data_IF_923108284858
#
_entry.id   IF_923108284858
#
_cell.length_a   1.000
_cell.length_b   1.000
_cell.length_c   1.000
_cell.angle_alpha   90.00
_cell.angle_beta   90.00
_cell.angle_gamma   90.00
#
_symmetry.space_group_name_H-M   'P 1'
#
loop_
_entity.id
_entity.type
_entity.pdbx_description
1 polymer ?
#
# COMPACT_ATOMS: atom_id res chain seq x y z
N UNK A 1 10.08 28.99 62.16
CA UNK A 1 9.09 28.09 61.32
C UNK A 1 9.44 27.04 61.83
N UNK A 2 8.28 26.10 62.35
CA UNK A 2 8.32 25.14 62.91
C UNK A 2 9.04 23.97 61.88
N UNK A 3 9.64 22.65 61.99
CA UNK A 3 10.03 21.88 60.84
C UNK A 3 8.70 21.26 60.63
N UNK A 4 7.28 20.91 61.05
CA UNK A 4 5.85 20.70 60.70
C UNK A 4 5.64 22.01 59.71
N UNK A 5 6.02 22.80 59.43
CA UNK A 5 5.20 23.88 58.74
C UNK A 5 6.16 23.18 57.17
N UNK A 6 7.27 23.53 56.91
CA UNK A 6 7.87 22.90 55.76
C UNK A 6 7.97 21.97 55.44
N UNK A 7 7.50 20.97 56.07
CA UNK A 7 6.55 19.53 55.57
C UNK A 7 5.87 19.64 55.38
N UNK A 8 4.48 20.58 55.81
CA UNK A 8 3.02 20.76 54.63
C UNK A 8 3.15 21.84 53.59
N UNK A 9 4.45 22.61 53.69
CA UNK A 9 4.86 23.62 52.41
C UNK A 9 5.14 22.59 51.06
N UNK A 10 6.01 21.66 51.86
CA UNK A 10 6.68 20.82 50.45
C UNK A 10 5.83 19.88 49.85
N UNK A 11 5.00 19.47 51.00
CA UNK A 11 3.54 18.23 50.32
C UNK A 11 2.80 19.23 49.72
N UNK A 12 2.21 20.49 49.58
CA UNK A 12 1.82 21.16 48.96
C UNK A 12 2.40 21.39 47.54
N UNK A 13 3.17 21.73 47.87
CA UNK A 13 3.87 22.28 46.51
C UNK A 13 3.95 21.20 45.32
N UNK A 14 4.43 19.72 45.79
CA UNK A 14 4.44 18.58 45.06
C UNK A 14 2.72 18.28 44.69
N UNK A 15 2.09 18.48 45.83
CA UNK A 15 0.48 18.32 44.83
C UNK A 15 -0.14 19.26 43.88
N UNK A 16 0.59 20.34 44.10
CA UNK A 16 0.20 21.71 42.93
C UNK A 16 1.13 21.28 41.82
N UNK A 17 2.19 20.98 41.95
CA UNK A 17 3.09 20.24 40.98
C UNK A 17 2.47 18.92 39.77
N UNK A 18 1.76 18.27 40.51
CA UNK A 18 1.17 17.19 39.78
C UNK A 18 -0.31 17.87 39.48
N UNK A 19 -1.12 18.94 39.85
CA UNK A 19 -1.83 19.28 39.98
C UNK A 19 -1.88 20.13 38.37
N UNK A 20 -0.79 20.86 38.18
CA UNK A 20 -0.48 21.29 37.12
C UNK A 20 0.12 20.63 35.66
N UNK A 21 0.51 19.71 35.86
CA UNK A 21 0.90 18.91 34.89
C UNK A 21 -0.06 17.81 34.52
N UNK A 22 -0.85 17.60 35.46
CA UNK A 22 -2.62 17.18 34.15
C UNK A 22 -3.62 18.14 34.23
N UNK A 23 -2.88 19.52 34.70
CA UNK A 23 -4.10 20.41 33.73
C UNK A 23 -3.04 21.33 31.98
N UNK A 24 -1.93 20.38 32.28
CA UNK A 24 -1.31 20.86 30.80
C UNK A 24 -1.98 20.08 29.65
N UNK A 25 -3.34 20.26 29.05
CA UNK A 25 -4.43 19.35 27.99
C UNK A 25 -2.94 19.04 27.55
N UNK A 26 -2.81 17.87 27.16
CA UNK A 26 -1.93 16.91 26.61
C UNK A 26 -1.88 17.55 25.25
N UNK A 27 -0.70 17.89 24.16
CA UNK A 27 -1.52 18.09 23.02
C UNK A 27 -1.67 17.18 21.96
N UNK A 28 -3.07 17.64 21.49
CA UNK A 28 -3.24 16.27 20.52
C UNK A 28 -2.61 15.99 19.52
N UNK A 29 -1.92 14.77 19.01
CA UNK A 29 -1.17 14.65 18.45
C UNK A 29 -1.39 14.65 16.83
N UNK A 30 -0.62 14.83 15.88
CA UNK A 30 -1.30 15.48 14.93
C UNK A 30 -0.38 14.33 13.78
N UNK A 31 -1.26 13.87 13.07
CA UNK A 31 -0.47 13.12 11.55
C UNK A 31 -1.00 13.59 10.48
N UNK A 32 -0.03 13.56 9.61
CA UNK A 32 -0.23 14.00 8.03
C UNK A 32 0.05 12.98 7.27
N UNK A 33 -1.09 12.41 6.55
CA UNK A 33 -1.11 11.29 5.66
C UNK A 33 -1.37 12.02 3.73
N UNK A 34 -0.62 11.32 3.28
CA UNK A 34 -0.21 11.70 2.15
C UNK A 34 -0.10 9.98 0.94
N UNK A 35 -1.09 10.50 0.50
CA UNK A 35 -1.18 9.19 -1.10
C UNK A 35 -0.91 10.03 -2.66
N UNK A 36 -0.67 9.56 -3.60
CA UNK A 36 -1.11 9.68 -4.85
C UNK A 36 -2.47 9.37 -5.52
N UNK A 37 -2.53 8.53 -4.66
CA UNK A 37 -4.38 8.20 -5.56
C UNK A 37 -5.49 9.00 -4.94
N UNK A 38 -6.27 8.35 -5.47
CA UNK A 38 -7.84 9.56 -5.45
C UNK A 38 -8.31 9.58 -3.83
N UNK A 39 -8.85 10.57 -2.97
CA UNK A 39 -9.07 11.09 -1.82
C UNK A 39 -10.94 9.90 -2.63
N UNK A 40 -11.35 10.06 -3.86
CA UNK A 40 -13.21 9.47 -3.63
C UNK A 40 -13.03 7.87 -3.34
N UNK A 41 -14.83 7.94 -2.64
CA UNK A 41 -15.05 6.28 -2.37
C UNK A 41 -14.46 5.73 -1.14
N UNK A 42 -13.92 6.83 -0.03
CA UNK A 42 -13.73 6.46 1.03
C UNK A 42 -12.32 4.99 0.82
N UNK A 43 -10.81 5.33 0.49
CA UNK A 43 -9.94 4.83 0.07
C UNK A 43 -9.46 3.39 1.09
N UNK A 44 -9.38 2.32 0.93
CA UNK A 44 -9.25 0.98 1.44
C UNK A 44 -7.83 1.54 2.41
N UNK A 45 -6.62 2.19 2.01
CA UNK A 45 -6.00 2.13 2.85
C UNK A 45 -6.51 3.16 3.83
N UNK A 46 -7.31 4.14 3.12
CA UNK A 46 -7.37 4.85 4.87
C UNK A 46 -8.60 4.95 5.37
N UNK A 47 -8.95 3.55 4.99
CA UNK A 47 -10.28 3.06 6.08
C UNK A 47 -9.27 1.76 6.94
N UNK A 48 -8.96 1.54 6.44
CA UNK A 48 -8.00 0.53 7.42
C UNK A 48 -6.92 0.91 8.62
N UNK A 49 -6.10 1.76 7.85
CA UNK A 49 -5.34 3.13 9.08
C UNK A 49 -6.61 3.58 10.44
N UNK A 50 -7.62 3.88 9.52
CA UNK A 50 -8.54 4.65 10.73
C UNK A 50 -9.19 3.36 11.56
N UNK A 51 -9.06 1.51 10.92
CA UNK A 51 -9.70 1.02 11.70
C UNK A 51 -8.12 0.62 12.81
N UNK A 52 -7.18 0.73 12.00
CA UNK A 52 -5.74 0.69 13.28
C UNK A 52 -5.79 1.52 14.55
N UNK A 53 -6.14 2.81 13.82
CA UNK A 53 -6.10 4.15 15.14
C UNK A 53 -7.09 4.00 16.37
N UNK A 54 -8.64 3.57 16.07
CA UNK A 54 -9.06 3.29 16.46
C UNK A 54 -9.31 1.87 17.93
N UNK A 55 -8.16 0.63 17.09
CA UNK A 55 -8.38 -0.25 17.79
C UNK A 55 -7.01 -0.06 18.77
N UNK A 56 -6.44 1.08 18.52
CA UNK A 56 -5.25 1.36 19.45
C UNK A 56 -5.26 2.52 20.95
N UNK A 57 -6.95 3.20 20.58
CA UNK A 57 -7.67 4.20 21.54
C UNK A 57 -7.92 5.54 20.42
N UNK A 58 -7.51 5.71 19.82
CA UNK A 58 -7.42 7.08 18.74
C UNK A 58 -9.02 7.39 18.05
N UNK A 59 -9.09 8.51 18.70
CA UNK A 59 -10.10 8.52 17.84
C UNK A 59 -10.20 10.23 17.37
N UNK A 60 -10.45 10.20 15.81
CA UNK A 60 -10.04 11.36 14.79
C UNK A 60 -11.01 12.41 15.36
N UNK A 61 -10.26 13.56 15.67
CA UNK A 61 -11.02 15.00 16.01
C UNK A 61 -11.02 14.85 17.70
N UNK A 62 -10.82 13.97 18.40
CA UNK A 62 -10.55 14.10 19.70
C UNK A 62 -9.60 13.93 20.61
N UNK A 63 -8.82 13.16 20.16
CA UNK A 63 -7.45 12.68 20.90
C UNK A 63 -6.31 12.34 19.71
N UNK A 64 -6.97 12.44 18.57
CA UNK A 64 -5.59 12.44 17.49
C UNK A 64 -6.77 13.38 15.63
N UNK A 65 -5.20 14.21 15.16
CA UNK A 65 -5.62 14.76 14.32
C UNK A 65 -5.02 14.05 13.50
N UNK A 66 -5.70 14.16 12.08
CA UNK A 66 -5.41 13.07 10.76
C UNK A 66 -5.60 14.35 9.32
N UNK A 67 -4.71 15.27 9.09
CA UNK A 67 -4.66 15.91 7.57
C UNK A 67 -4.29 14.74 6.59
N UNK A 68 -5.45 14.76 5.50
CA UNK A 68 -5.55 13.75 5.06
C UNK A 68 -5.24 14.45 3.61
N UNK A 69 -3.68 14.26 2.44
CA UNK A 69 -3.61 14.91 1.28
C UNK A 69 -3.71 14.06 0.31
N UNK A 70 -4.17 14.47 -0.87
CA UNK A 70 -4.46 13.18 -1.72
C UNK A 70 -3.99 14.12 -3.38
N UNK A 71 -3.00 12.99 -4.07
CA UNK A 71 -2.37 13.57 -4.95
C UNK A 71 -3.51 13.39 -6.36
N UNK A 72 -4.49 13.15 -6.36
CA UNK A 72 -5.55 12.64 -7.12
C UNK A 72 -5.41 12.09 -8.54
N UNK A 73 -4.59 11.22 -8.81
CA UNK A 73 -3.75 10.07 -9.45
C UNK A 73 -2.74 10.66 -9.79
N UNK A 74 -1.80 11.64 -9.32
CA UNK A 74 -0.61 12.80 -9.86
C UNK A 74 0.00 12.34 -9.04
N UNK A 75 1.47 12.33 -9.16
CA UNK A 75 2.74 12.41 -8.37
C UNK A 75 3.21 14.17 -8.71
N UNK A 76 2.67 14.92 -9.47
CA UNK A 76 3.72 15.93 -9.44
C UNK A 76 3.10 16.70 -8.12
N UNK A 77 2.14 17.27 -7.74
CA UNK A 77 1.91 17.82 -6.78
C UNK A 77 2.12 17.10 -5.03
N UNK A 78 2.41 15.89 -5.63
CA UNK A 78 2.77 15.39 -4.07
C UNK A 78 4.11 16.12 -3.01
N UNK A 79 4.83 16.91 -3.74
CA UNK A 79 5.97 18.00 -2.79
C UNK A 79 5.67 19.16 -1.99
N UNK A 80 4.42 19.71 -3.58
CA UNK A 80 3.96 20.26 -2.65
C UNK A 80 3.27 20.26 -1.42
N UNK A 81 1.63 19.49 -1.67
CA UNK A 81 0.87 19.08 -0.69
C UNK A 81 1.66 18.46 1.14
N UNK A 82 3.23 17.87 0.73
CA UNK A 82 4.12 17.51 1.85
C UNK A 82 4.31 18.86 2.50
N UNK A 83 4.64 19.53 1.80
CA UNK A 83 5.00 20.80 2.13
C UNK A 83 3.81 21.69 3.19
N UNK A 84 2.48 21.73 2.10
CA UNK A 84 1.48 22.44 3.46
C UNK A 84 1.36 21.14 4.75
N UNK A 85 1.30 19.75 4.93
CA UNK A 85 1.40 18.84 5.42
C UNK A 85 2.31 19.49 6.37
N UNK A 86 3.60 19.57 6.27
CA UNK A 86 4.88 20.16 7.62
C UNK A 86 4.44 21.26 7.83
N UNK A 87 3.95 22.27 7.08
CA UNK A 87 3.60 23.68 7.76
C UNK A 87 2.49 23.19 9.22
N UNK A 88 1.92 22.47 8.85
CA UNK A 88 0.86 21.60 10.11
C UNK A 88 1.77 21.57 11.08
N UNK A 89 2.82 21.08 11.17
CA UNK A 89 3.52 20.64 11.96
C UNK A 89 3.32 19.03 12.98
N UNK A 90 3.02 17.89 11.77
CA UNK A 90 3.19 16.73 12.24
C UNK A 90 4.10 16.23 12.96
N UNK A 91 3.50 15.64 14.19
CA UNK A 91 4.07 14.85 14.65
C UNK A 91 4.46 13.20 14.33
N UNK A 92 3.66 12.91 12.80
CA UNK A 92 4.03 11.55 12.07
C UNK A 92 3.43 12.09 10.88
N UNK A 93 4.33 11.48 9.87
CA UNK A 93 3.71 11.89 8.48
C UNK A 93 3.76 9.63 7.42
N UNK A 94 2.12 10.02 7.33
CA UNK A 94 1.91 8.44 6.83
C UNK A 94 2.16 8.45 5.20
N UNK A 95 2.91 7.59 4.36
CA UNK A 95 3.24 8.22 2.97
C UNK A 95 2.68 6.52 2.29
N UNK A 96 2.37 6.92 1.43
CA UNK A 96 1.96 5.48 0.87
C UNK A 96 2.54 5.75 -1.01
N UNK A 97 3.26 4.58 -1.30
CA UNK A 97 4.09 4.32 -2.32
C UNK A 97 4.99 4.96 -2.45
N UNK A 98 5.96 3.98 -2.99
CA UNK A 98 7.30 4.52 -3.37
C UNK A 98 7.31 5.77 -4.31
N UNK A 99 7.15 6.40 -5.20
CA UNK A 99 7.17 7.15 -5.83
C UNK A 99 7.15 8.79 -4.48
N UNK A 100 5.93 8.79 -3.65
CA UNK A 100 5.55 9.14 -2.60
C UNK A 100 6.30 9.55 -1.55
N UNK A 101 6.97 8.37 -1.09
CA UNK A 101 7.31 8.39 0.01
C UNK A 101 9.25 8.70 -0.37
N UNK A 102 9.59 8.56 -1.81
CA UNK A 102 10.88 9.44 -2.38
C UNK A 102 10.42 11.10 -2.18
N UNK A 103 9.36 11.63 -2.90
CA UNK A 103 9.19 12.98 -2.33
C UNK A 103 9.09 13.53 -0.74
N UNK A 104 8.31 12.84 0.01
CA UNK A 104 8.36 12.88 1.37
C UNK A 104 9.99 13.01 1.97
N UNK A 105 11.02 11.99 1.41
CA UNK A 105 12.38 12.05 2.03
C UNK A 105 12.73 13.45 1.43
N UNK A 106 12.48 14.20 0.35
CA UNK A 106 13.43 14.64 -0.60
C UNK A 106 12.62 16.19 0.66
N UNK A 107 11.65 16.78 1.51
CA UNK A 107 10.74 17.64 1.89
C UNK A 107 11.43 17.79 3.31
N UNK A 108 11.41 16.30 3.99
CA UNK A 108 11.81 15.88 5.33
C UNK A 108 12.58 15.09 6.03
N UNK A 109 13.69 15.35 6.49
CA UNK A 109 14.99 14.71 7.09
C UNK A 109 13.98 14.09 9.01
N UNK A 110 13.36 14.94 9.36
CA UNK A 110 13.10 15.08 10.90
C UNK A 110 11.70 14.71 11.33
N UNK A 111 11.04 15.13 10.47
CA UNK A 111 9.83 14.58 10.95
C UNK A 111 9.43 12.47 10.63
N UNK A 112 8.72 11.90 11.74
CA UNK A 112 9.17 10.37 11.32
C UNK A 112 7.99 10.45 10.20
N UNK A 113 8.09 8.99 9.96
CA UNK A 113 7.88 8.82 8.21
C UNK A 113 7.11 7.57 8.64
N UNK A 114 6.00 6.93 8.83
CA UNK A 114 5.00 5.53 8.31
C UNK A 114 5.01 4.80 6.97
N UNK A 115 5.96 4.60 6.46
CA UNK A 115 5.32 4.54 5.04
C UNK A 115 5.05 3.12 4.86
N UNK A 116 4.33 2.87 3.69
CA UNK A 116 3.84 1.79 2.87
C UNK A 116 4.56 1.43 1.64
N UNK A 117 5.11 1.04 1.11
CA UNK A 117 6.51 0.66 -0.45
C UNK A 117 6.32 -0.71 -0.83
N UNK A 118 6.85 -0.65 -2.14
CA UNK A 118 7.03 -2.07 -2.49
C UNK A 118 8.74 -2.94 -1.68
N UNK A 119 9.44 -1.97 -2.65
CA UNK A 119 10.60 -2.26 -2.06
C UNK A 119 11.58 -1.13 -1.30
N UNK A 120 11.48 -0.59 -0.42
CA UNK A 120 12.10 0.83 0.16
C UNK A 120 13.43 0.63 0.11
N UNK A 121 14.00 -0.63 0.26
CA UNK A 121 15.57 -1.12 0.31
C UNK A 121 15.86 -0.78 -0.91
N UNK A 122 15.49 -1.23 -2.28
CA UNK A 122 16.08 -1.53 -3.62
C UNK A 122 15.48 0.28 -4.36
N UNK A 123 14.96 1.32 -3.80
CA UNK A 123 14.12 2.21 -3.82
C UNK A 123 15.35 3.23 -2.77
N UNK A 124 15.99 3.08 -2.05
CA UNK A 124 17.02 3.73 -1.14
C UNK A 124 16.60 4.74 -0.27
N UNK A 125 15.11 4.03 0.36
CA UNK A 125 14.23 5.03 1.06
C UNK A 125 14.98 4.57 2.25
N UNK A 126 15.54 3.18 2.95
CA UNK A 126 15.69 2.75 3.82
C UNK A 126 17.34 1.74 3.56
N UNK A 127 17.84 2.22 4.49
CA UNK A 127 19.42 1.29 4.58
C UNK A 127 18.74 -0.51 4.09
N UNK A 128 17.99 -0.78 5.54
CA UNK A 128 17.33 -2.09 6.06
C UNK A 128 16.09 -2.56 6.01
N UNK A 129 15.76 -3.05 5.69
CA UNK A 129 14.48 -3.64 6.96
C UNK A 129 14.52 -3.92 8.04
N UNK A 130 15.71 -4.55 8.79
CA UNK A 130 15.76 -4.91 10.03
C UNK A 130 16.35 -3.20 10.80
N UNK A 131 17.23 -2.35 10.19
CA UNK A 131 17.50 -1.14 10.85
C UNK A 131 17.69 -0.34 9.31
N UNK A 132 16.98 0.77 9.79
CA UNK A 132 15.54 1.69 8.37
C UNK A 132 16.82 3.17 8.09
N UNK A 133 17.67 3.23 9.13
CA UNK A 133 18.96 4.05 9.32
C UNK A 133 18.21 5.86 8.79
N UNK A 134 16.98 5.75 9.64
CA UNK A 134 16.56 7.39 9.43
C UNK A 134 15.57 7.39 9.95
N UNK A 135 14.37 8.52 9.31
CA UNK A 135 13.21 9.34 9.96
C UNK A 135 12.24 7.92 9.31
N UNK A 136 12.57 7.06 8.20
CA UNK A 136 11.51 6.25 7.75
C UNK A 136 11.35 4.64 8.44
N UNK A 137 10.24 4.56 8.84
CA UNK A 137 9.66 3.09 9.19
C UNK A 137 8.90 2.81 8.73
N UNK A 138 7.83 1.55 8.86
CA UNK A 138 7.05 0.85 8.26
C UNK A 138 6.48 -0.31 7.83
N UNK A 139 5.70 -0.07 6.21
CA UNK A 139 5.52 -1.79 5.44
C UNK A 139 5.64 -1.72 4.11
N UNK A 140 7.01 -2.87 4.05
CA UNK A 140 6.82 -3.57 2.95
C UNK A 140 6.43 -4.23 2.35
N UNK A 141 5.51 -4.07 1.20
CA UNK A 141 4.33 -4.72 0.41
C UNK A 141 5.28 -5.95 -0.18
N UNK A 142 6.90 -5.88 -0.52
CA UNK A 142 7.43 -7.30 -1.39
C UNK A 142 7.96 -8.23 -0.01
N UNK A 143 7.47 -9.55 -0.45
CA UNK A 143 7.80 -10.40 0.29
C UNK A 143 8.53 -11.13 0.22
N UNK A 144 10.02 -11.06 0.43
CA UNK A 144 11.28 -11.58 0.21
C UNK A 144 11.77 -10.75 -1.17
N UNK A 145 13.14 -11.33 -1.73
CA UNK A 145 13.81 -10.63 -3.09
C UNK A 145 12.75 -11.07 -4.57
N UNK A 146 11.94 -12.13 -4.25
CA UNK A 146 11.36 -12.45 -5.07
C UNK A 146 10.31 -11.81 -5.54
N UNK A 147 9.23 -11.04 -4.86
CA UNK A 147 8.47 -10.34 -5.10
C UNK A 147 7.50 -11.26 -5.41
N UNK A 148 5.88 -10.30 -5.60
CA UNK A 148 4.75 -11.49 -6.29
C UNK A 148 4.88 -12.07 -7.93
N UNK A 149 5.18 -11.00 -8.56
CA UNK A 149 5.18 -11.51 -9.64
C UNK A 149 5.04 -13.07 -10.58
N UNK A 150 5.60 -13.36 -10.39
CA UNK A 150 6.34 -15.07 -10.57
C UNK A 150 4.86 -15.58 -10.13
N UNK A 151 4.87 -15.53 -9.23
CA UNK A 151 3.42 -16.11 -8.33
C UNK A 151 1.79 -15.64 -8.94
N UNK A 152 2.32 -14.36 -9.39
CA UNK A 152 0.86 -14.73 -10.09
C UNK A 152 0.91 -14.84 -11.76
N UNK A 153 1.75 -14.81 -12.48
CA UNK A 153 2.42 -15.90 -13.82
C UNK A 153 1.47 -17.03 -13.27
N UNK A 154 2.02 -17.81 -12.28
CA UNK A 154 1.50 -19.31 -12.07
C UNK A 154 0.54 -19.39 -12.18
N UNK A 155 -0.16 -18.24 -10.77
CA UNK A 155 -1.51 -18.55 -10.94
C UNK A 155 -2.63 -18.27 -12.18
N UNK A 156 -2.00 -17.28 -12.57
CA UNK A 156 -2.73 -17.18 -14.03
C UNK A 156 -2.94 -18.28 -14.92
N UNK A 157 -1.30 -18.62 -15.31
CA UNK A 157 -1.25 -19.84 -16.00
C UNK A 157 -2.02 -21.31 -15.26
N UNK A 158 -2.17 -21.02 -13.99
CA UNK A 158 -2.99 -22.75 -13.64
C UNK A 158 -4.37 -22.12 -14.13
N UNK A 159 -5.21 -21.13 -13.97
CA UNK A 159 -6.48 -21.06 -13.96
C UNK A 159 -6.73 -20.93 -15.61
N UNK A 160 -5.76 -20.66 -16.48
CA UNK A 160 -5.98 -20.54 -18.04
C UNK A 160 -5.12 -21.45 -18.10
N UNK A 161 -5.36 -22.73 -18.48
CA UNK A 161 -3.78 -24.11 -18.72
C UNK A 161 -3.70 -23.73 -19.79
N UNK A 162 -4.66 -23.29 -21.01
CA UNK A 162 -4.22 -23.30 -22.55
C UNK A 162 -3.38 -22.44 -22.56
N UNK A 163 -3.11 -21.07 -22.29
CA UNK A 163 -2.76 -20.29 -22.37
C UNK A 163 -1.13 -20.11 -22.33
N UNK A 164 -0.74 -19.39 -23.07
CA UNK A 164 0.68 -19.71 -24.13
C UNK A 164 1.37 -18.37 -23.71
N UNK A 165 0.74 -17.23 -24.23
CA UNK A 165 1.40 -15.95 -24.08
C UNK A 165 0.38 -14.89 -22.92
N UNK A 166 1.77 -14.34 -22.10
CA UNK A 166 0.77 -13.87 -21.15
C UNK A 166 1.12 -12.43 -21.40
N UNK A 167 0.72 -11.60 -21.34
CA UNK A 167 1.54 -10.01 -21.11
C UNK A 167 1.43 -9.52 -19.70
N UNK A 168 2.59 -8.69 -19.60
CA UNK A 168 2.90 -7.78 -18.28
C UNK A 168 2.58 -6.59 -18.01
N UNK A 169 2.00 -5.79 -17.69
CA UNK A 169 1.71 -4.34 -17.58
C UNK A 169 2.19 -4.32 -16.67
N UNK A 170 3.46 -3.28 -16.13
CA UNK A 170 4.17 -2.89 -15.86
C UNK A 170 4.65 -1.49 -15.98
N UNK A 171 4.82 -0.26 -14.83
CA UNK A 171 5.10 1.45 -14.43
C UNK A 171 6.87 0.92 -15.15
N UNK A 172 6.73 1.66 -16.52
CA UNK A 172 8.22 2.21 -17.39
C UNK A 172 9.04 3.25 -16.55
N UNK A 173 9.58 2.12 -15.25
CA UNK A 173 10.70 2.64 -14.59
C UNK A 173 11.84 1.59 -14.07
N UNK A 174 12.88 1.64 -13.77
CA UNK A 174 14.74 0.85 -13.48
C UNK A 174 13.86 -0.29 -12.70
N UNK A 175 12.90 -0.02 -11.64
CA UNK A 175 12.53 -1.00 -10.40
C UNK A 175 11.66 -2.10 -10.90
N UNK A 176 10.92 -1.82 -12.23
CA UNK A 176 10.52 -3.09 -13.11
C UNK A 176 10.53 -3.77 -13.58
N UNK A 177 12.28 -3.93 -13.90
CA UNK A 177 12.84 -4.39 -14.91
C UNK A 177 13.18 -5.55 -14.41
N UNK A 178 12.99 -6.16 -13.02
CA UNK A 178 12.98 -7.43 -12.18
C UNK A 178 11.74 -7.63 -12.32
N UNK A 179 10.84 -7.22 -12.33
CA UNK A 179 9.25 -8.07 -12.33
C UNK A 179 9.55 -8.54 -13.65
N UNK A 180 9.86 -7.74 -14.85
CA UNK A 180 9.83 -8.63 -15.85
C UNK A 180 10.78 -9.45 -15.96
N UNK A 181 11.65 -9.78 -15.01
CA UNK A 181 13.28 -10.59 -15.54
C UNK A 181 11.96 -11.89 -14.32
N UNK A 182 11.83 -11.25 -13.40
CA UNK A 182 10.83 -13.10 -12.65
C UNK A 182 9.67 -13.43 -13.55
N UNK A 183 8.84 -12.49 -13.80
CA UNK A 183 8.02 -13.02 -14.83
C UNK A 183 8.50 -13.78 -16.27
N UNK A 184 9.66 -13.52 -16.99
CA UNK A 184 10.05 -14.57 -17.66
C UNK A 184 11.02 -15.57 -17.33
N UNK A 185 11.50 -15.82 -15.78
CA UNK A 185 12.21 -16.71 -15.10
C UNK A 185 10.63 -17.70 -14.66
N UNK A 186 9.82 -17.51 -14.37
CA UNK A 186 8.90 -18.73 -14.23
C UNK A 186 8.46 -18.78 -15.87
N UNK A 187 7.59 -17.91 -16.85
CA UNK A 187 7.23 -18.69 -17.50
C UNK A 187 8.31 -18.95 -18.38
N UNK A 188 9.57 -19.10 -18.65
CA UNK A 188 10.63 -20.24 -18.81
C UNK A 188 10.17 -21.55 -18.38
N UNK A 189 9.77 -21.94 -17.23
CA UNK A 189 9.19 -22.96 -16.50
C UNK A 189 8.19 -23.69 -17.04
N UNK A 190 6.94 -22.86 -16.89
CA UNK A 190 5.61 -23.03 -17.48
C UNK A 190 5.22 -23.13 -19.72
N UNK A 191 6.20 -22.96 -19.97
CA UNK A 191 6.50 -23.08 -21.41
C UNK A 191 5.44 -21.79 -21.66
N UNK A 192 5.45 -20.54 -21.24
CA UNK A 192 4.97 -19.47 -21.37
C UNK A 192 5.62 -18.47 -21.68
N UNK A 193 5.27 -17.34 -22.76
CA UNK A 193 5.70 -15.93 -23.28
C UNK A 193 5.60 -14.91 -22.72
N UNK A 194 6.08 -14.35 -22.30
CA UNK A 194 5.77 -13.23 -21.59
C UNK A 194 6.15 -11.84 -22.43
N UNK A 195 5.00 -11.33 -22.30
CA UNK A 195 4.82 -9.73 -23.29
C UNK A 195 4.95 -9.07 -22.56
N UNK A 196 5.94 -8.21 -22.73
CA UNK A 196 5.90 -6.78 -21.69
C UNK A 196 5.31 -5.44 -22.64
N UNK A 197 4.26 -4.56 -21.63
CA UNK A 197 3.66 -3.79 -21.84
C UNK A 197 4.20 -2.83 -20.79
N UNK A 198 4.81 -1.73 -21.29
CA UNK A 198 5.51 -0.96 -20.28
C UNK A 198 4.32 0.28 -20.42
N UNK A 199 3.70 1.01 -19.00
CA UNK A 199 3.39 1.68 -19.17
C UNK A 199 3.64 3.31 -18.37
N UNK A 200 2.67 4.25 -18.45
CA UNK A 200 3.13 5.45 -18.30
C UNK A 200 2.00 6.00 -17.42
N UNK A 201 2.10 7.55 -16.53
CA UNK A 201 0.61 8.11 -15.98
C UNK A 201 -0.04 8.31 -16.80
N UNK A 202 -0.02 8.88 -18.42
CA UNK A 202 -0.45 9.54 -19.30
C UNK A 202 -1.20 8.39 -20.06
N UNK A 203 -1.17 7.41 -19.61
CA UNK A 203 -1.50 5.84 -21.12
C UNK A 203 -2.85 5.51 -20.13
N UNK A 204 -3.74 6.00 -21.64
CA UNK A 204 -5.11 5.60 -21.32
C UNK A 204 -5.64 4.05 -20.97
N UNK A 205 -6.51 3.87 -20.31
CA UNK A 205 -6.67 1.87 -19.83
C UNK A 205 -7.07 1.60 -20.91
N UNK A 206 -7.73 2.23 -21.03
CA UNK A 206 -8.90 1.27 -22.40
C UNK A 206 -7.95 0.72 -23.50
N UNK A 207 -7.32 1.80 -24.00
CA UNK A 207 -6.48 1.98 -24.93
C UNK A 207 -5.16 0.85 -25.16
N UNK A 208 -4.97 0.61 -23.89
CA UNK A 208 -4.00 -0.37 -23.56
C UNK A 208 -4.52 -1.70 -23.46
N UNK A 209 -5.51 -2.00 -22.73
CA UNK A 209 -6.88 -3.32 -22.79
C UNK A 209 -7.32 -3.92 -24.14
N UNK A 210 -7.00 -2.80 -25.01
CA UNK A 210 -7.59 -2.84 -26.21
C UNK A 210 -6.31 -3.23 -27.28
N UNK A 211 -5.32 -2.50 -27.09
CA UNK A 211 -4.07 -3.47 -27.31
C UNK A 211 -4.22 -4.83 -26.60
N UNK A 212 -4.31 -5.17 -25.94
CA UNK A 212 -3.60 -6.42 -25.63
C UNK A 212 -5.14 -7.60 -26.31
N UNK A 213 -6.18 -6.87 -26.33
CA UNK A 213 -7.12 -7.65 -27.10
C UNK A 213 -6.74 -8.36 -28.75
N UNK A 214 -6.61 -7.04 -29.05
CA UNK A 214 -5.92 -6.85 -30.51
C UNK A 214 -4.29 -8.00 -30.54
N UNK A 215 -3.61 -8.34 -29.60
CA UNK A 215 -2.60 -8.79 -30.05
C UNK A 215 -3.06 -10.15 -29.57
N UNK A 216 -4.65 -10.40 -28.71
CA UNK A 216 -4.76 -11.91 -28.67
C UNK A 216 -3.65 -12.56 -27.56
N UNK A 217 -3.33 -12.05 -26.79
CA UNK A 217 -2.52 -12.29 -25.06
C UNK A 217 -3.73 -13.17 -24.40
N UNK A 218 -3.15 -14.47 -23.60
CA UNK A 218 -4.27 -15.83 -23.22
C UNK A 218 -4.28 -15.16 -21.98
N UNK A 219 -3.28 -13.73 -21.40
CA UNK A 219 -4.02 -13.69 -20.25
C UNK A 219 -3.30 -12.20 -19.94
N UNK A 220 -3.31 -11.53 -18.64
CA UNK A 220 -2.66 -10.41 -18.49
C UNK A 220 -2.03 -10.39 -17.21
N UNK A 221 -0.95 -10.17 -16.66
CA UNK A 221 -0.34 -9.45 -15.18
C UNK A 221 -0.42 -8.02 -15.00
N UNK A 222 -1.25 -7.72 -14.13
CA UNK A 222 -1.25 -6.16 -13.81
C UNK A 222 -0.22 -5.57 -12.87
N UNK A 223 0.68 -5.02 -12.81
CA UNK A 223 1.36 -4.58 -11.95
C UNK A 223 1.17 -3.39 -11.25
N UNK A 224 0.36 -3.05 -10.31
CA UNK A 224 0.63 -1.75 -9.62
C UNK A 224 1.08 -0.49 -10.31
N UNK A 225 0.49 0.03 -11.15
CA UNK A 225 0.77 1.22 -11.91
C UNK A 225 0.08 1.61 -12.38
N UNK A 226 0.30 3.52 -11.85
CA UNK A 226 -0.80 4.46 -12.38
C UNK A 226 -1.02 4.16 -14.13
N UNK A 227 -2.19 4.24 -14.66
CA UNK A 227 -3.27 4.56 -14.25
C UNK A 227 -4.18 3.32 -13.26
N UNK A 228 -3.85 1.89 -13.40
CA UNK A 228 -4.74 1.36 -12.92
C UNK A 228 -4.67 1.09 -11.75
N UNK A 229 -3.90 1.74 -10.79
CA UNK A 229 -4.08 1.65 -9.54
C UNK A 229 -4.95 3.12 -8.85
N UNK A 230 -5.09 4.26 -10.19
CA UNK A 230 -6.14 5.47 -9.44
C UNK A 230 -7.85 4.69 -10.37
N UNK A 231 -7.68 3.93 -11.04
CA UNK A 231 -8.86 3.20 -11.86
C UNK A 231 -9.21 1.68 -11.69
N UNK A 232 -8.58 1.11 -10.54
CA UNK A 232 -9.26 -0.18 -10.37
C UNK A 232 -10.58 -0.98 -10.48
N UNK A 233 -11.90 -0.02 -10.65
CA UNK A 233 -13.00 -0.91 -10.97
C UNK A 233 -13.08 -0.46 -12.43
N UNK A 234 -12.98 0.26 -13.37
CA UNK A 234 -12.93 0.84 -14.26
C UNK A 234 -11.67 -0.12 -15.39
N UNK A 235 -10.74 -0.62 -14.85
CA UNK A 235 -9.60 -1.51 -15.27
C UNK A 235 -10.54 -2.71 -15.52
N UNK A 236 -11.17 -3.14 -14.32
CA UNK A 236 -11.82 -4.62 -13.94
C UNK A 236 -13.26 -4.51 -15.35
N UNK A 237 -13.76 -3.52 -15.32
CA UNK A 237 -14.80 -3.57 -16.30
C UNK A 237 -14.44 -3.63 -17.83
N UNK A 238 -13.68 -3.12 -17.83
CA UNK A 238 -12.70 -2.59 -19.27
C UNK A 238 -11.98 -4.68 -19.74
N UNK A 239 -11.09 -5.08 -18.51
CA UNK A 239 -11.08 -6.34 -18.87
C UNK A 239 -11.77 -7.51 -19.06
N UNK A 240 -13.04 -7.24 -18.69
CA UNK A 240 -14.15 -8.49 -18.79
C UNK A 240 -14.81 -7.83 -20.23
N UNK A 241 -15.35 -6.61 -20.71
CA UNK A 241 -15.63 -6.30 -22.17
C UNK A 241 -14.66 -6.50 -22.93
N UNK A 242 -13.33 -6.14 -22.88
CA UNK A 242 -12.38 -6.36 -23.82
C UNK A 242 -12.20 -8.17 -23.98
N UNK A 243 -12.64 -8.88 -22.93
CA UNK A 243 -12.49 -10.65 -22.63
C UNK A 243 -11.12 -10.80 -22.47
N UNK A 244 -10.36 -10.21 -21.54
CA UNK A 244 -9.03 -10.48 -21.30
C UNK A 244 -9.02 -11.14 -19.86
N UNK A 245 -8.32 -12.48 -19.96
CA UNK A 245 -8.14 -12.74 -18.28
C UNK A 245 -6.98 -12.42 -17.91
N UNK A 246 -7.49 -11.72 -16.24
CA UNK A 246 -6.34 -10.69 -15.59
C UNK A 246 -5.77 -11.53 -14.73
N UNK A 247 -4.43 -11.33 -13.72
CA UNK A 247 -4.14 -11.17 -12.81
C UNK A 247 -4.04 -9.92 -12.35
N UNK A 248 -4.61 -9.45 -10.76
CA UNK A 248 -3.37 -8.54 -10.90
C UNK A 248 -3.06 -8.18 -9.22
N UNK A 249 -2.02 -7.88 -8.38
CA UNK A 249 -2.28 -7.47 -7.00
C UNK A 249 -3.39 -6.88 -6.37
N UNK A 250 -3.90 -6.31 -7.01
CA UNK A 250 -4.96 -5.49 -6.78
C UNK A 250 -6.18 -5.94 -7.00
N UNK A 251 -6.94 -6.08 -5.33
CA UNK A 251 -8.30 -7.08 -5.46
C UNK A 251 -9.13 -6.48 -6.19
N UNK A 252 -9.63 -4.69 -5.95
CA UNK A 252 -10.54 -4.24 -6.83
C UNK A 252 -10.79 -4.43 -8.10
N UNK A 253 -9.43 -4.92 -8.71
CA UNK A 253 -9.38 -5.70 -10.00
C UNK A 253 -9.94 -7.02 -10.38
N UNK A 254 -9.90 -7.75 -9.29
CA UNK A 254 -10.76 -9.12 -9.32
C UNK A 254 -12.18 -8.76 -9.64
N UNK A 255 -12.72 -7.94 -7.80
CA UNK A 255 -14.05 -7.69 -7.72
C UNK A 255 -14.96 -6.81 -8.98
N UNK A 256 -14.02 -6.13 -10.01
CA UNK A 256 -14.79 -5.45 -10.99
C UNK A 256 -15.06 -6.03 -11.97
N UNK A 257 -13.99 -7.50 -12.89
CA UNK A 257 -13.98 -8.05 -13.98
C UNK A 257 -13.06 -8.81 -14.44
N UNK A 258 -11.69 -8.11 -13.15
CA UNK A 258 -10.90 -9.41 -13.59
C UNK A 258 -10.87 -10.41 -13.05
N UNK A 259 -10.27 -11.68 -13.04
CA UNK A 259 -9.82 -13.14 -13.06
C UNK A 259 -9.92 -13.64 -11.75
N UNK A 260 -8.20 -13.09 -11.27
CA UNK A 260 -7.78 -13.37 -10.18
C UNK A 260 -7.25 -11.97 -9.55
N UNK A 261 -6.85 -11.93 -7.95
CA UNK A 261 -6.10 -10.98 -7.65
C UNK A 261 -5.13 -11.74 -6.60
N UNK A 262 -3.97 -11.58 -6.49
CA UNK A 262 -3.01 -12.13 -5.90
C UNK A 262 -1.75 -11.17 -5.06
N UNK A 263 -1.97 -10.77 -3.95
CA UNK A 263 -1.36 -9.26 -3.43
C UNK A 263 -1.51 -9.35 -1.78
N UNK A 264 -0.65 -8.31 -1.21
CA UNK A 264 -0.90 -8.31 -0.04
C UNK A 264 -2.53 -7.32 0.44
N UNK A 265 -3.36 -7.60 1.53
CA UNK A 265 -4.72 -7.14 1.80
C UNK A 265 -4.05 -5.87 2.63
N UNK A 266 -4.32 -4.94 1.59
CA UNK A 266 -3.99 -3.35 1.91
C UNK A 266 -4.73 -2.87 3.25
N UNK A 267 -6.09 -2.95 3.26
CA UNK A 267 -6.83 -2.60 4.53
C UNK A 267 -5.92 -3.37 5.66
N UNK A 268 -5.70 -4.92 5.86
CA UNK A 268 -4.79 -4.85 7.03
C UNK A 268 -3.37 -4.07 7.14
N UNK A 269 -2.80 -4.05 6.06
CA UNK A 269 -1.26 -3.47 5.96
C UNK A 269 -2.02 -2.04 6.50
N UNK A 270 -2.33 -1.15 6.09
CA UNK A 270 -2.79 0.03 6.59
C UNK A 270 -3.13 -0.06 7.74
N UNK A 271 -4.03 -0.84 8.69
CA UNK A 271 -4.28 -0.86 9.42
C UNK A 271 -3.33 -0.95 10.52
N UNK A 272 -2.72 -2.33 10.00
CA UNK A 272 -0.73 -2.22 11.34
C UNK A 272 -0.40 -1.44 10.87
N UNK A 273 -0.13 -0.27 9.59
CA UNK A 273 0.71 1.07 9.81
C UNK A 273 0.12 2.36 11.07
N UNK A 274 -1.04 1.76 12.01
CA UNK A 274 -1.43 2.41 13.04
C UNK A 274 -0.44 2.62 13.99
N UNK A 275 -0.04 0.92 14.03
CA UNK A 275 0.65 0.57 14.95
C UNK A 275 2.08 1.30 15.44
N UNK A 276 2.38 1.25 13.87
CA UNK A 276 4.08 2.53 14.12
C UNK A 276 3.84 3.99 14.44
N UNK A 277 2.59 4.44 13.94
CA UNK A 277 2.22 6.08 14.57
C UNK A 277 2.47 5.48 15.83
N UNK A 278 1.39 4.59 16.77
CA UNK A 278 0.80 4.94 18.27
C UNK A 278 2.42 4.34 18.84
N UNK A 279 3.41 3.58 18.50
CA UNK A 279 5.28 3.23 18.95
C UNK A 279 5.39 5.23 18.68
N UNK A 280 5.36 5.81 17.80
CA UNK A 280 6.52 7.23 17.66
C UNK A 280 5.79 7.66 18.27
N UNK A 281 4.88 7.86 18.59
CA UNK A 281 3.25 8.75 19.32
C UNK A 281 4.34 9.11 20.76
N UNK A 282 4.36 7.50 21.44
CA UNK A 282 5.13 7.30 22.42
C UNK A 282 6.60 7.40 22.92
N UNK A 283 7.38 7.92 21.79
CA UNK A 283 7.91 8.57 22.07
C UNK A 283 9.54 6.82 21.49
N UNK A 284 9.28 6.30 20.54
CA UNK A 284 10.07 5.07 20.12
C UNK A 284 10.28 6.25 18.62
N UNK A 285 11.75 5.78 18.55
CA UNK A 285 12.50 6.29 17.41
C UNK A 285 12.11 5.68 16.02
N UNK A 286 11.92 6.35 14.70
CA UNK A 286 11.38 5.63 13.25
C UNK A 286 12.79 4.45 13.23
N UNK A 287 13.66 4.32 13.34
CA UNK A 287 15.57 3.75 13.38
C UNK A 287 15.54 2.53 14.14
N UNK A 288 14.40 2.75 15.38
CA UNK A 288 14.32 1.65 16.03
C UNK A 288 13.20 0.80 15.85
N UNK A 289 12.36 0.97 15.03
CA UNK A 289 11.58 0.26 14.65
C UNK A 289 11.69 -0.32 12.87
N UNK A 290 12.06 -1.58 12.97
CA UNK A 290 11.86 -2.47 11.96
C UNK A 290 11.04 -2.28 10.79
N UNK A 291 11.18 -1.90 9.46
CA UNK A 291 10.20 -2.30 8.22
C UNK A 291 9.86 -3.97 8.19
N UNK A 292 8.81 -4.14 8.55
CA UNK A 292 7.79 -5.13 8.31
C UNK A 292 7.86 -5.60 6.77
N UNK A 293 7.01 -6.99 6.63
CA UNK A 293 6.78 -7.30 5.63
C UNK A 293 5.50 -7.80 5.60
N UNK A 294 5.12 -7.01 4.68
CA UNK A 294 2.79 -7.50 4.37
C UNK A 294 2.98 -8.62 4.88
N UNK A 295 2.31 -9.24 5.84
CA UNK A 295 2.15 -10.52 6.50
C UNK A 295 1.10 -11.60 5.82
N UNK A 296 -0.12 -11.26 5.08
CA UNK A 296 -0.97 -11.84 4.66
C UNK A 296 -0.92 -11.35 3.10
N UNK A 297 -0.64 -12.35 2.52
CA UNK A 297 -1.21 -12.58 0.47
C UNK A 297 -2.53 -12.95 1.16
N UNK A 298 -3.28 -12.72 0.16
CA UNK A 298 -4.85 -13.04 0.04
C UNK A 298 -5.23 -13.42 -1.93
N UNK A 299 -5.84 -14.70 -2.30
CA UNK A 299 -5.74 -15.41 -3.44
C UNK A 299 -7.49 -14.71 -3.66
N UNK A 300 -7.61 -14.05 -4.48
CA UNK A 300 -9.26 -14.00 -4.21
C UNK A 300 -9.83 -14.71 -6.32
N UNK A 301 -10.41 -15.10 -6.08
CA UNK A 301 -11.06 -15.63 -6.94
C UNK A 301 -12.25 -15.24 -8.04
N UNK A 302 -12.84 -14.78 -9.52
CA UNK A 302 -14.14 -14.04 -9.48
C UNK A 302 -14.85 -15.17 -10.67
N UNK A 303 -15.07 -15.89 -9.80
CA UNK A 303 -16.01 -17.27 -10.86
C UNK A 303 -17.18 -16.80 -11.90
N UNK A 304 -17.66 -15.35 -11.46
CA UNK A 304 -18.45 -14.42 -12.13
C UNK A 304 -17.54 -14.13 -13.60
N UNK A 305 -16.69 -13.94 -13.68
CA UNK A 305 -15.40 -13.52 -14.81
C UNK A 305 -15.12 -14.67 -15.40
N UNK A 306 -14.98 -15.46 -14.98
CA UNK A 306 -14.34 -16.85 -15.47
C UNK A 306 -15.20 -17.64 -15.77
N UNK A 307 -16.95 -17.12 -15.96
CA UNK A 307 -18.15 -17.95 -16.43
C UNK A 307 -18.26 -16.96 -17.66
N UNK A 308 -17.98 -15.17 -17.41
CA UNK A 308 -18.31 -14.57 -18.61
C UNK A 308 -17.49 -14.75 -19.75
N UNK A 309 -16.08 -15.13 -19.09
CA UNK A 309 -15.53 -15.60 -20.21
C UNK A 309 -15.05 -17.07 -21.05
N UNK A 310 -15.99 -17.97 -20.53
CA UNK A 310 -15.49 -19.50 -20.66
C UNK A 310 -14.90 -19.80 -20.41
N UNK A 311 -14.42 -19.84 -18.84
CA UNK A 311 -13.42 -20.24 -18.84
C UNK A 311 -13.84 -20.98 -17.62
N UNK A 312 -13.31 -22.54 -17.36
CA UNK A 312 -13.37 -23.60 -15.45
C UNK A 312 -12.24 -23.34 -14.70
N UNK A 313 -12.53 -22.34 -14.04
CA UNK A 313 -11.29 -22.53 -12.91
C UNK A 313 -11.36 -23.92 -11.89
N UNK A 314 -9.86 -24.26 -12.50
CA UNK A 314 -9.46 -25.85 -11.49
C UNK A 314 -9.59 -25.87 -9.92
N UNK A 315 -10.15 -26.70 -9.82
CA UNK A 315 -10.78 -26.85 -8.36
C UNK A 315 -9.11 -26.74 -7.31
N UNK A 316 -8.52 -26.83 -7.74
CA UNK A 316 -7.18 -26.77 -7.28
C UNK A 316 -6.89 -25.21 -6.80
N UNK A 317 -7.47 -23.98 -7.79
CA UNK A 317 -7.21 -22.79 -7.44
C UNK A 317 -8.21 -22.59 -6.92
N UNK A 318 -9.68 -22.93 -6.80
CA UNK A 318 -10.97 -22.64 -5.54
C UNK A 318 -10.47 -23.44 -4.22
N UNK A 319 -9.77 -24.24 -4.25
CA UNK A 319 -9.43 -24.98 -2.78
C UNK A 319 -8.41 -23.83 -2.42
N UNK A 320 -7.49 -22.79 -2.52
CA UNK A 320 -6.44 -22.34 -2.38
C UNK A 320 -6.85 -20.69 -2.43
N UNK A 321 -8.20 -20.38 -3.02
CA UNK A 321 -8.60 -19.00 -2.48
C UNK A 321 -9.00 -18.56 -1.25
N UNK A 322 -8.31 -17.50 -0.90
CA UNK A 322 -9.13 -17.19 0.36
C UNK A 322 -10.53 -16.44 0.27
N UNK A 323 -10.67 -15.97 -0.98
CA UNK A 323 -12.28 -15.76 -1.38
C UNK A 323 -12.59 -15.76 -3.16
N UNK A 324 -14.14 -16.21 -3.00
CA UNK A 324 -14.52 -16.79 -3.86
C UNK A 324 -15.64 -15.85 -4.32
N UNK A 325 -15.39 -15.28 -5.39
CA UNK A 325 -16.57 -14.16 -5.99
C UNK A 325 -17.56 -14.82 -6.66
N UNK A 326 -18.82 -14.75 -6.22
CA UNK A 326 -20.06 -15.86 -7.48
C UNK A 326 -20.84 -14.74 -7.58
#
# INVERSE_FOLDING_TARGET
MRRRDFILLLAGAMTAARALRAQQKAKVPRVGWIWAGRSAGNPIEAAGFRQGLKELGFVEGQNIIVDYRFGEGRTDPIAELVAELVTLRPDVLVALGDMTVGKVKGVTATIPVVSMTGDPVGAGLVASLARPGGNITGVSMMKGAEGLTGKRVELLKDAVPAAKQIALIYPDNPTNVRSLAQARQVASQLSLDIRPFPVGPGDEIEAVIAALSRERVDGVDIEPAVPFTDYPLETGELLLKYRVPAVSELRRIAESGGLLSYGPNLFDTTRRMAYFVDRILKGTNPDDLPVEQASRLELVVNTNTAKALGLKIPPLILARADEVIE
#
